data_IF_404071088969
#
_entry.id   IF_404071088969
#
_cell.length_a   1.000
_cell.length_b   1.000
_cell.length_c   1.000
_cell.angle_alpha   90.00
_cell.angle_beta   90.00
_cell.angle_gamma   90.00
#
_symmetry.space_group_name_H-M   'P 1'
#
loop_
_entity.id
_entity.type
_entity.pdbx_description
1 polymer ?
#
# COMPACT_ATOMS: atom_id res chain seq x y z
N UNK A 1 -44.31 10.84 -11.60
CA UNK A 1 -44.61 10.90 -12.83
C UNK A 1 -45.35 12.22 -13.57
N UNK A 2 -46.53 12.11 -12.64
CA UNK A 2 -47.98 13.43 -12.86
C UNK A 2 -47.16 14.87 -13.29
N UNK A 3 -46.21 15.11 -12.62
CA UNK A 3 -45.58 16.49 -12.49
C UNK A 3 -44.65 16.99 -13.39
N UNK A 4 -44.18 15.87 -14.08
CA UNK A 4 -42.91 15.91 -15.14
C UNK A 4 -43.86 16.02 -16.59
N UNK A 5 -44.77 15.53 -16.63
CA UNK A 5 -45.33 15.19 -17.95
C UNK A 5 -46.46 16.77 -17.70
N UNK A 6 -46.53 17.25 -16.76
CA UNK A 6 -47.30 18.76 -16.39
C UNK A 6 -46.34 19.72 -17.25
N UNK A 7 -44.87 19.23 -16.96
CA UNK A 7 -43.97 20.34 -17.20
C UNK A 7 -43.36 20.75 -18.44
N UNK A 8 -43.71 18.84 -19.00
CA UNK A 8 -43.36 18.91 -20.42
C UNK A 8 -44.28 19.67 -21.73
N UNK A 9 -45.80 19.93 -21.31
CA UNK A 9 -46.89 20.64 -21.61
C UNK A 9 -47.01 21.65 -21.26
N UNK A 10 -45.65 22.20 -20.62
CA UNK A 10 -45.61 23.56 -20.22
C UNK A 10 -44.37 24.77 -21.33
N UNK A 11 -44.24 23.61 -21.84
CA UNK A 11 -42.56 24.37 -22.46
C UNK A 11 -43.78 25.55 -23.83
N UNK A 12 -43.19 26.40 -23.55
CA UNK A 12 -43.68 27.40 -24.96
C UNK A 12 -43.26 27.06 -26.30
N UNK A 13 -44.59 26.91 -27.40
CA UNK A 13 -44.04 27.21 -28.87
C UNK A 13 -43.19 28.05 -29.43
N UNK A 14 -41.84 27.30 -30.34
CA UNK A 14 -41.41 28.80 -30.65
C UNK A 14 -41.97 29.63 -31.80
N UNK A 15 -42.19 31.40 -31.37
CA UNK A 15 -43.16 32.33 -32.19
C UNK A 15 -41.47 32.52 -33.11
N UNK A 16 -41.84 32.23 -34.22
CA UNK A 16 -40.81 32.16 -35.24
C UNK A 16 -41.17 33.67 -36.07
N UNK A 17 -40.80 34.09 -36.97
CA UNK A 17 -41.10 35.12 -38.37
C UNK A 17 -42.19 34.65 -39.08
N UNK A 18 -43.19 35.03 -40.07
CA UNK A 18 -43.88 34.72 -40.69
C UNK A 18 -43.11 34.18 -41.77
N UNK A 19 -43.45 33.09 -42.92
CA UNK A 19 -42.47 32.57 -43.81
C UNK A 19 -42.26 34.25 -44.89
N UNK A 20 -43.24 34.98 -45.29
CA UNK A 20 -42.93 36.27 -45.92
C UNK A 20 -41.99 36.86 -45.59
N UNK A 21 -41.20 36.74 -44.19
CA UNK A 21 -40.00 37.68 -44.06
C UNK A 21 -39.20 36.87 -44.24
N UNK A 22 -38.72 35.36 -43.82
CA UNK A 22 -37.89 34.99 -44.29
C UNK A 22 -37.21 34.94 -45.69
N UNK A 23 -38.56 34.77 -46.76
CA UNK A 23 -37.81 35.25 -48.16
C UNK A 23 -37.65 36.38 -48.26
N UNK A 24 -37.75 37.66 -48.02
CA UNK A 24 -36.98 39.05 -47.37
C UNK A 24 -35.93 38.98 -47.18
N UNK A 25 -35.74 38.28 -46.23
CA UNK A 25 -34.28 38.42 -45.90
C UNK A 25 -33.68 37.46 -47.04
N UNK A 26 -33.68 36.45 -47.36
CA UNK A 26 -33.11 35.64 -48.31
C UNK A 26 -32.84 36.68 -49.17
N UNK A 27 -33.70 37.30 -49.91
CA UNK A 27 -33.72 38.40 -51.02
C UNK A 27 -32.58 39.14 -50.50
N UNK A 28 -32.60 39.56 -49.72
CA UNK A 28 -30.93 40.78 -48.93
C UNK A 28 -30.00 39.62 -48.63
N UNK A 29 -30.07 38.55 -48.64
CA UNK A 29 -28.58 37.82 -48.29
C UNK A 29 -28.34 37.96 -49.47
N UNK A 30 -29.18 37.52 -50.36
CA UNK A 30 -28.74 37.29 -51.94
C UNK A 30 -28.18 38.31 -53.12
N UNK A 31 -28.39 39.35 -52.38
CA UNK A 31 -28.27 40.74 -53.15
C UNK A 31 -29.06 40.83 -54.30
N UNK A 32 -30.62 40.79 -54.25
CA UNK A 32 -31.13 40.49 -55.13
C UNK A 32 -32.18 41.32 -55.37
N UNK A 33 -32.09 42.11 -53.62
CA UNK A 33 -32.64 43.55 -53.41
C UNK A 33 -31.89 44.40 -52.63
N UNK A 34 -32.09 45.74 -52.87
CA UNK A 34 -31.09 47.03 -51.64
C UNK A 34 -31.89 46.93 -50.32
N UNK A 35 -30.82 47.02 -49.20
CA UNK A 35 -31.22 46.83 -47.66
C UNK A 35 -31.71 48.22 -47.29
N UNK A 36 -33.13 48.61 -46.83
CA UNK A 36 -33.15 49.56 -46.52
C UNK A 36 -33.55 49.69 -45.00
N UNK A 37 -33.76 51.11 -44.65
CA UNK A 37 -33.60 51.41 -42.92
C UNK A 37 -34.86 50.41 -42.37
N UNK A 38 -36.11 50.45 -43.14
CA UNK A 38 -37.17 49.74 -42.74
C UNK A 38 -36.75 47.90 -42.02
N UNK A 39 -36.14 47.68 -43.22
CA UNK A 39 -36.33 46.45 -42.99
C UNK A 39 -34.92 46.10 -41.93
N UNK A 40 -33.83 46.96 -41.82
CA UNK A 40 -33.05 47.41 -40.58
C UNK A 40 -34.01 47.23 -38.89
N UNK A 41 -34.63 48.07 -38.92
CA UNK A 41 -35.49 47.76 -37.84
C UNK A 41 -36.20 46.75 -37.67
N UNK A 42 -37.05 46.68 -38.34
CA UNK A 42 -38.04 44.76 -38.57
C UNK A 42 -37.01 43.75 -38.32
N UNK A 43 -35.58 43.53 -38.68
CA UNK A 43 -34.95 42.56 -38.52
C UNK A 43 -34.46 42.80 -37.25
N UNK A 44 -33.90 43.97 -36.55
CA UNK A 44 -33.38 44.18 -35.20
C UNK A 44 -34.87 43.96 -33.95
N UNK A 45 -36.05 44.37 -34.62
CA UNK A 45 -36.98 43.92 -33.43
C UNK A 45 -37.56 42.68 -33.50
N UNK A 46 -37.27 41.38 -34.45
CA UNK A 46 -37.19 40.48 -34.28
C UNK A 46 -35.87 39.43 -33.85
N UNK A 47 -34.82 39.95 -33.67
CA UNK A 47 -33.66 39.47 -32.74
C UNK A 47 -34.02 39.35 -31.92
N UNK A 48 -34.71 41.01 -31.02
CA UNK A 48 -34.83 41.21 -30.08
C UNK A 48 -36.24 40.16 -29.40
N UNK A 49 -36.76 39.97 -30.36
CA UNK A 49 -37.72 38.96 -29.65
C UNK A 49 -37.36 37.65 -29.74
N UNK A 50 -36.43 37.33 -30.69
CA UNK A 50 -35.60 35.75 -30.35
C UNK A 50 -34.90 35.86 -29.56
N UNK A 51 -34.28 36.48 -29.30
CA UNK A 51 -33.19 36.56 -27.55
C UNK A 51 -34.08 36.27 -26.44
N UNK A 52 -35.24 36.87 -26.68
CA UNK A 52 -36.27 36.88 -25.32
C UNK A 52 -36.50 35.52 -24.82
N UNK A 53 -37.08 35.08 -26.08
CA UNK A 53 -37.14 33.49 -26.27
C UNK A 53 -36.14 32.45 -26.03
N UNK A 54 -35.12 32.81 -26.29
CA UNK A 54 -33.92 32.11 -25.55
C UNK A 54 -33.18 32.31 -24.69
N UNK A 55 -33.82 33.22 -23.72
CA UNK A 55 -33.41 33.59 -22.20
C UNK A 55 -34.57 32.56 -21.76
N UNK A 56 -35.68 32.30 -22.08
CA UNK A 56 -36.68 31.80 -21.24
C UNK A 56 -36.57 30.15 -21.05
N UNK A 57 -35.77 29.70 -22.48
CA UNK A 57 -35.22 28.69 -22.60
C UNK A 57 -34.28 28.07 -21.83
N UNK A 58 -33.01 29.28 -21.63
CA UNK A 58 -31.98 28.90 -20.89
C UNK A 58 -32.66 28.40 -19.72
N UNK A 59 -33.88 29.42 -19.14
CA UNK A 59 -33.99 29.86 -17.63
C UNK A 59 -34.68 28.14 -17.58
N UNK A 60 -35.48 27.59 -18.57
CA UNK A 60 -36.10 26.56 -18.34
C UNK A 60 -34.96 25.25 -18.09
N UNK A 61 -33.76 25.41 -19.03
CA UNK A 61 -33.05 24.21 -19.28
C UNK A 61 -32.28 24.03 -17.59
N UNK A 62 -31.56 25.44 -17.75
CA UNK A 62 -31.02 25.68 -16.19
C UNK A 62 -31.49 24.70 -14.77
N UNK A 63 -33.00 24.98 -14.87
CA UNK A 63 -34.33 24.84 -13.94
C UNK A 63 -34.53 23.33 -14.06
N UNK A 64 -34.38 22.72 -15.36
CA UNK A 64 -34.13 20.96 -15.51
C UNK A 64 -33.10 20.49 -14.86
N UNK A 65 -31.88 20.89 -14.87
CA UNK A 65 -30.45 20.76 -14.62
C UNK A 65 -30.56 21.19 -12.94
N UNK A 66 -31.06 21.50 -12.35
CA UNK A 66 -31.10 21.66 -11.47
C UNK A 66 -31.57 20.67 -10.21
N UNK A 67 -32.98 21.14 -10.98
CA UNK A 67 -33.54 19.61 -10.33
C UNK A 67 -33.37 18.33 -10.71
N UNK A 68 -32.25 18.23 -12.04
CA UNK A 68 -31.70 16.74 -12.43
C UNK A 68 -30.30 16.69 -11.30
N UNK A 69 -30.00 17.86 -10.98
CA UNK A 69 -28.75 17.30 -9.75
C UNK A 69 -29.32 17.56 -8.55
N UNK A 70 -30.10 17.49 -8.18
CA UNK A 70 -31.06 17.37 -7.23
C UNK A 70 -31.43 16.25 -7.47
N UNK A 71 -31.93 15.61 -8.00
CA UNK A 71 -32.24 14.22 -7.95
C UNK A 71 -31.02 13.42 -8.38
N UNK A 72 -30.43 13.34 -8.36
CA UNK A 72 -29.22 12.38 -8.92
C UNK A 72 -28.27 12.65 -7.05
N UNK A 73 -28.14 14.00 -6.64
CA UNK A 73 -28.11 13.58 -5.43
C UNK A 73 -29.13 13.20 -4.64
N UNK A 74 -29.98 12.86 -4.67
CA UNK A 74 -30.95 12.04 -3.58
C UNK A 74 -30.50 10.40 -4.15
N UNK A 75 -29.98 9.96 -5.51
CA UNK A 75 -30.01 8.62 -5.97
C UNK A 75 -28.77 8.27 -5.68
N UNK A 76 -27.55 9.18 -5.41
CA UNK A 76 -25.86 9.15 -5.19
C UNK A 76 -26.32 8.68 -3.41
N UNK A 77 -27.50 9.70 -2.67
CA UNK A 77 -27.24 9.33 -1.28
C UNK A 77 -28.23 8.02 -0.98
N UNK A 78 -29.07 7.55 -1.63
CA UNK A 78 -29.75 6.31 -1.71
C UNK A 78 -28.68 4.74 -1.80
N UNK A 79 -28.27 5.44 -2.70
CA UNK A 79 -27.01 4.18 -3.37
C UNK A 79 -26.08 3.88 -2.15
N UNK A 80 -25.41 4.74 -1.80
CA UNK A 80 -24.74 5.01 -0.79
C UNK A 80 -25.09 4.43 0.72
N UNK A 81 -26.35 4.82 0.93
CA UNK A 81 -27.07 3.94 2.04
C UNK A 81 -27.48 2.50 1.58
N UNK A 82 -27.28 1.94 0.44
CA UNK A 82 -27.59 0.78 0.34
C UNK A 82 -26.33 0.19 0.36
N UNK A 83 -25.03 0.70 -0.37
CA UNK A 83 -23.88 -0.10 -0.49
C UNK A 83 -23.48 -0.11 0.75
N UNK A 84 -23.93 0.70 2.33
CA UNK A 84 -23.17 0.75 3.63
C UNK A 84 -24.28 -0.73 4.33
N UNK A 85 -25.33 -1.09 3.97
CA UNK A 85 -26.42 -2.26 4.70
C UNK A 85 -25.65 -3.09 3.91
N UNK A 86 -25.39 -3.44 2.39
CA UNK A 86 -24.92 -4.57 1.82
C UNK A 86 -23.84 -4.82 2.66
N UNK A 87 -22.83 -4.16 2.98
CA UNK A 87 -21.55 -4.34 3.51
C UNK A 87 -22.02 -4.97 4.99
N UNK A 88 -22.87 -4.56 5.62
CA UNK A 88 -22.98 -4.80 6.96
C UNK A 88 -23.84 -6.09 6.74
N UNK A 89 -24.47 -6.73 5.96
CA UNK A 89 -24.82 -8.16 5.13
C UNK A 89 -23.62 -8.57 4.75
N UNK A 90 -22.34 -8.65 4.28
CA UNK A 90 -21.22 -9.56 4.14
C UNK A 90 -20.75 -10.11 4.74
N UNK A 91 -20.72 -11.74 4.20
CA UNK A 91 -20.24 -12.88 5.20
C UNK A 91 -19.01 -12.77 5.80
N UNK A 92 -17.91 -11.66 5.47
CA UNK A 92 -17.27 -11.35 5.87
C UNK A 92 -17.22 -10.87 7.52
N UNK A 93 -18.11 -10.23 7.85
CA UNK A 93 -18.63 -9.83 8.98
C UNK A 93 -19.05 -10.90 9.89
N UNK A 94 -19.55 -11.71 9.36
CA UNK A 94 -19.80 -12.89 10.35
C UNK A 94 -18.92 -14.05 10.39
N UNK A 95 -17.89 -14.52 10.14
CA UNK A 95 -17.16 -14.77 10.49
C UNK A 95 -16.49 -14.48 11.96
N UNK A 96 -16.50 -15.70 12.47
CA UNK A 96 -15.36 -16.08 13.76
C UNK A 96 -14.75 -15.05 13.91
N UNK A 97 -14.10 -14.60 14.69
CA UNK A 97 -12.71 -14.06 14.75
C UNK A 97 -11.70 -15.40 14.84
N UNK A 98 -11.89 -16.23 15.28
CA UNK A 98 -10.75 -17.97 15.07
C UNK A 98 -10.27 -18.10 13.68
N UNK A 99 -11.31 -18.17 12.96
CA UNK A 99 -11.50 -17.85 11.62
C UNK A 99 -10.38 -16.98 10.79
N UNK A 100 -11.25 -15.63 11.01
CA UNK A 100 -9.95 -14.61 10.59
C UNK A 100 -8.49 -14.80 11.31
N UNK A 101 -8.35 -14.84 12.29
CA UNK A 101 -6.97 -15.57 12.85
C UNK A 101 -6.17 -16.53 12.19
N UNK A 102 -7.32 -17.44 11.99
CA UNK A 102 -6.31 -18.73 10.93
C UNK A 102 -6.27 -18.01 9.80
N UNK A 103 -6.68 -17.69 9.24
CA UNK A 103 -6.69 -16.80 7.47
C UNK A 103 -5.78 -15.60 7.82
N UNK A 104 -5.50 -14.94 8.51
CA UNK A 104 -4.22 -13.78 8.78
C UNK A 104 -3.11 -14.60 8.75
N UNK A 105 -2.97 -15.36 9.73
CA UNK A 105 -1.77 -16.55 9.98
C UNK A 105 -1.17 -17.52 8.39
N UNK A 106 -2.47 -17.91 7.99
CA UNK A 106 -2.20 -18.27 6.52
C UNK A 106 -1.26 -17.66 5.66
N UNK A 107 -2.25 -16.48 5.21
CA UNK A 107 -1.78 -15.35 4.57
C UNK A 107 -0.63 -15.11 4.45
N UNK A 108 -0.42 -14.37 5.85
CA UNK A 108 1.34 -14.37 6.41
C UNK A 108 2.51 -15.42 6.00
N UNK A 109 2.09 -16.41 6.32
CA UNK A 109 2.93 -17.53 6.09
C UNK A 109 3.33 -17.63 4.28
N UNK A 110 1.87 -17.83 3.78
CA UNK A 110 2.42 -18.04 2.08
C UNK A 110 2.47 -16.70 1.84
N UNK A 111 2.82 -15.87 2.41
CA UNK A 111 3.96 -14.42 1.77
C UNK A 111 4.84 -14.53 2.21
N UNK A 112 5.78 -15.43 2.96
CA UNK A 112 6.49 -15.69 3.39
C UNK A 112 7.55 -16.63 3.24
N UNK A 113 7.47 -17.36 2.37
CA UNK A 113 7.86 -18.83 0.94
C UNK A 113 8.68 -17.51 -0.03
N UNK A 114 7.14 -16.76 -0.16
CA UNK A 114 7.78 -16.23 -1.82
C UNK A 114 8.28 -15.06 -1.52
N UNK A 115 9.44 -14.68 -0.28
CA UNK A 115 10.26 -13.41 -0.05
C UNK A 115 12.20 -14.24 -0.62
N UNK A 116 12.31 -15.86 -1.16
CA UNK A 116 12.77 -16.39 -1.63
C UNK A 116 12.76 -15.81 -3.47
N UNK A 117 11.82 -15.70 -3.90
CA UNK A 117 11.76 -15.15 -5.15
C UNK A 117 11.72 -13.77 -5.58
N UNK A 118 11.67 -12.70 -4.67
CA UNK A 118 11.70 -11.67 -4.89
C UNK A 118 12.84 -11.22 -5.28
N UNK A 119 13.86 -11.89 -5.99
CA UNK A 119 14.78 -11.39 -7.00
C UNK A 119 14.36 -10.88 -8.12
N UNK A 120 12.93 -10.66 -8.47
CA UNK A 120 12.44 -10.05 -9.67
C UNK A 120 13.39 -8.37 -9.48
N UNK A 121 14.38 -8.37 -10.43
CA UNK A 121 14.69 -7.14 -10.83
C UNK A 121 13.62 -5.99 -11.17
N UNK A 122 12.33 -5.52 -10.16
CA UNK A 122 12.03 -4.27 -10.50
C UNK A 122 12.75 -3.57 -10.34
N UNK A 123 12.84 -2.11 -10.55
CA UNK A 123 13.10 -0.90 -10.59
C UNK A 123 12.94 -0.40 -9.35
N UNK A 124 11.82 -1.29 -8.27
CA UNK A 124 11.30 -0.70 -7.10
C UNK A 124 12.10 -1.13 -6.15
N UNK A 125 12.83 -0.69 -5.18
CA UNK A 125 13.29 -1.55 -4.16
C UNK A 125 12.65 -2.03 -3.06
N UNK A 126 12.40 -3.27 -2.33
CA UNK A 126 11.56 -3.73 -1.39
C UNK A 126 11.95 -2.33 0.27
N UNK A 127 10.69 -2.46 0.37
CA UNK A 127 10.35 -1.26 1.35
C UNK A 127 11.48 -2.17 2.47
N UNK A 128 12.06 -1.30 3.80
CA UNK A 128 12.89 -1.66 4.99
C UNK A 128 12.28 -2.23 5.70
N UNK A 129 10.52 -1.89 6.39
CA UNK A 129 9.65 -2.77 6.89
C UNK A 129 8.70 -2.95 6.19
N UNK A 130 8.44 -4.01 5.54
CA UNK A 130 7.37 -3.80 4.06
C UNK A 130 5.79 -3.89 4.87
N UNK A 131 5.31 -2.64 5.06
CA UNK A 131 4.07 -2.22 5.79
C UNK A 131 3.50 -2.94 4.25
N UNK A 132 3.50 -3.48 3.13
CA UNK A 132 2.32 -3.74 2.30
C UNK A 132 2.01 -5.48 2.62
N UNK A 133 2.30 -6.07 3.79
CA UNK A 133 2.19 -7.28 4.31
C UNK A 133 1.83 -7.42 5.66
N UNK A 134 1.07 -8.40 6.01
CA UNK A 134 1.20 -8.78 7.40
C UNK A 134 0.40 -7.78 8.67
N UNK A 135 0.43 -7.75 10.23
CA UNK A 135 -0.63 -7.04 10.46
C UNK A 135 -0.68 -5.68 10.12
N UNK A 136 0.42 -5.20 9.16
CA UNK A 136 0.20 -3.21 8.69
C UNK A 136 -1.02 -3.26 7.59
N UNK A 137 -1.36 -4.31 6.54
CA UNK A 137 -1.90 -4.09 5.56
C UNK A 137 -3.11 -4.91 6.29
N UNK A 138 -3.27 -5.65 6.73
CA UNK A 138 -4.95 -5.85 7.31
C UNK A 138 -5.26 -4.79 8.80
N UNK A 139 -4.70 -4.27 9.48
CA UNK A 139 -5.36 -3.19 9.98
C UNK A 139 -6.19 -2.17 10.07
N UNK A 140 -5.71 -1.97 8.55
CA UNK A 140 -6.75 -0.79 7.88
C UNK A 140 -7.74 -1.24 7.59
N UNK A 141 -8.17 -1.96 7.24
CA UNK A 141 -9.48 -2.75 6.56
C UNK A 141 -10.57 -2.62 7.03
N UNK A 142 -10.77 -2.94 8.45
CA UNK A 142 -11.56 -2.71 9.28
C UNK A 142 -11.94 -2.72 10.54
N UNK A 143 -12.70 -2.20 11.53
CA UNK A 143 -12.23 -2.01 13.03
C UNK A 143 -12.24 -3.36 13.51
N UNK A 144 -13.26 -4.52 13.35
CA UNK A 144 -12.96 -6.25 13.32
C UNK A 144 -11.66 -6.48 12.99
N UNK A 145 -11.27 -6.39 12.18
CA UNK A 145 -9.98 -6.83 12.00
C UNK A 145 -8.80 -6.35 12.38
N UNK A 146 -8.59 -4.79 13.12
CA UNK A 146 -7.63 -4.00 13.51
C UNK A 146 -8.16 -4.89 14.86
N UNK A 147 -9.07 -5.17 15.01
CA UNK A 147 -8.93 -5.79 16.83
C UNK A 147 -8.39 -7.34 16.97
N UNK A 148 -9.04 -7.85 15.86
CA UNK A 148 -8.30 -9.23 15.86
C UNK A 148 -6.71 -9.11 15.87
N UNK A 149 -6.44 -8.09 14.68
CA UNK A 149 -5.08 -8.42 14.34
C UNK A 149 -4.40 -7.60 15.99
N UNK A 150 -4.73 -6.28 16.84
CA UNK A 150 -4.06 -6.15 18.06
C UNK A 150 -4.05 -7.27 19.01
N UNK A 151 -5.42 -7.86 18.96
CA UNK A 151 -5.67 -8.98 19.91
C UNK A 151 -4.31 -10.11 19.89
N UNK A 152 -3.69 -10.39 18.44
CA UNK A 152 -2.95 -11.46 18.62
C UNK A 152 -1.68 -11.66 18.33
N UNK A 153 -0.82 -11.58 19.28
CA UNK A 153 0.46 -11.65 19.14
C UNK A 153 1.39 -12.30 18.34
N UNK A 154 0.92 -13.61 17.60
CA UNK A 154 1.61 -14.36 16.88
C UNK A 154 1.51 -13.68 15.29
N UNK A 155 0.56 -12.88 15.26
CA UNK A 155 0.78 -12.08 13.99
C UNK A 155 2.34 -10.87 13.76
N UNK A 156 2.34 -10.27 15.30
CA UNK A 156 3.18 -9.22 15.24
C UNK A 156 4.74 -9.97 15.81
N UNK A 157 4.98 -11.55 15.72
CA UNK A 157 5.79 -12.23 16.17
C UNK A 157 7.30 -12.44 14.77
N UNK A 158 6.58 -12.37 13.94
CA UNK A 158 7.74 -12.06 12.54
C UNK A 158 7.61 -10.43 11.87
N UNK A 159 9.22 -10.56 11.96
CA UNK A 159 9.46 -9.01 11.96
C UNK A 159 11.07 -9.35 10.25
N UNK A 160 10.29 -8.48 9.63
CA UNK A 160 11.20 -8.61 7.97
C UNK A 160 11.50 -7.16 7.72
N UNK A 161 13.32 -6.86 8.28
CA UNK A 161 14.15 -5.72 7.54
C UNK A 161 14.81 -5.99 6.68
N UNK A 162 15.40 -4.44 5.75
CA UNK A 162 15.80 -4.75 4.70
C UNK A 162 16.25 -3.45 4.34
N UNK A 163 17.11 -3.43 4.51
CA UNK A 163 17.95 -1.84 4.14
C UNK A 163 18.86 -2.33 2.62
N UNK A 164 18.32 -0.95 2.07
CA UNK A 164 19.00 -0.60 0.42
C UNK A 164 18.93 0.26 0.26
N UNK A 165 19.69 0.64 -0.91
CA UNK A 165 20.52 2.13 -1.16
C UNK A 165 20.26 3.32 -1.86
N UNK A 166 18.63 3.11 -2.29
CA UNK A 166 18.34 4.04 -2.39
C UNK A 166 16.98 5.05 -1.85
N UNK A 167 17.21 4.84 -0.92
CA UNK A 167 15.93 5.15 0.14
C UNK A 167 16.04 6.97 0.84
N UNK A 168 14.67 7.33 0.88
CA UNK A 168 14.81 8.83 1.48
C UNK A 168 14.60 8.51 3.32
N UNK A 169 15.54 9.26 3.66
CA UNK A 169 15.55 9.14 5.27
C UNK A 169 13.99 9.16 5.81
N UNK A 170 13.26 9.84 5.23
CA UNK A 170 11.93 10.12 6.24
C UNK A 170 11.38 8.05 6.32
N UNK A 171 11.69 7.65 5.90
CA UNK A 171 11.25 6.19 5.77
C UNK A 171 12.03 5.48 6.82
N UNK A 172 13.13 5.80 7.09
CA UNK A 172 14.36 5.40 8.38
C UNK A 172 13.47 5.74 9.30
N UNK A 173 12.89 6.73 9.54
CA UNK A 173 12.76 7.70 11.14
C UNK A 173 11.05 6.68 11.09
N UNK A 174 10.65 5.69 10.38
CA UNK A 174 8.96 5.24 10.63
C UNK A 174 9.62 4.15 11.52
N UNK A 175 10.80 3.37 10.88
CA UNK A 175 11.36 1.60 11.31
C UNK A 175 11.12 1.21 12.61
N UNK A 176 11.86 2.48 13.18
CA UNK A 176 12.57 2.11 14.68
C UNK A 176 10.65 1.69 15.48
N UNK A 177 10.37 3.24 15.38
CA UNK A 177 8.94 3.12 16.06
C UNK A 177 7.98 1.88 16.16
N UNK A 178 7.88 1.48 14.30
CA UNK A 178 7.14 0.46 13.90
C UNK A 178 7.98 -0.83 14.78
N UNK A 179 9.12 -1.23 14.70
CA UNK A 179 10.39 -2.11 15.39
C UNK A 179 9.32 -2.34 16.65
N UNK A 180 9.75 -1.28 17.46
CA UNK A 180 9.29 -1.32 18.90
C UNK A 180 7.65 -1.60 18.91
N UNK A 181 6.97 -1.46 17.97
CA UNK A 181 5.59 -1.73 18.30
C UNK A 181 5.34 -2.92 18.10
N UNK A 182 6.19 -3.96 16.72
CA UNK A 182 5.63 -5.19 16.95
C UNK A 182 6.41 -6.40 17.47
N UNK A 183 7.77 -5.57 18.24
CA UNK A 183 7.95 -6.30 19.42
C UNK A 183 6.98 -6.30 20.58
N UNK A 184 7.08 -5.11 20.85
CA UNK A 184 5.62 -4.95 21.67
C UNK A 184 4.36 -6.14 21.92
N UNK A 185 4.04 -5.79 20.64
CA UNK A 185 2.94 -6.42 20.40
C UNK A 185 2.45 -8.20 20.33
N UNK A 186 4.18 -7.96 20.13
CA UNK A 186 4.29 -9.94 20.32
C UNK A 186 4.45 -10.42 21.31
N UNK A 187 3.97 -9.31 22.51
CA UNK A 187 4.45 -9.99 23.60
C UNK A 187 5.53 -11.04 24.18
N UNK A 188 5.43 -12.27 24.49
CA UNK A 188 6.27 -13.09 24.89
C UNK A 188 6.53 -14.33 23.59
N UNK A 189 5.95 -14.33 22.46
CA UNK A 189 5.99 -15.15 21.16
C UNK A 189 7.40 -15.11 20.67
N UNK A 190 7.81 -16.57 20.51
CA UNK A 190 9.14 -16.78 19.85
C UNK A 190 8.86 -15.96 18.70
N UNK A 191 10.29 -15.07 18.53
CA UNK A 191 10.39 -14.22 17.04
C UNK A 191 10.65 -14.88 16.21
N UNK A 192 10.13 -14.55 14.70
CA UNK A 192 11.19 -15.33 13.32
C UNK A 192 11.30 -14.03 12.42
N UNK A 193 12.84 -13.86 12.15
CA UNK A 193 13.43 -12.61 12.27
C UNK A 193 14.13 -12.50 10.35
N UNK A 194 13.70 -11.98 9.61
CA UNK A 194 14.25 -12.12 8.45
C UNK A 194 15.15 -10.77 8.35
N UNK A 195 16.66 -10.32 8.71
CA UNK A 195 17.06 -8.84 8.17
C UNK A 195 17.75 -9.29 7.08
N UNK A 196 17.56 -8.29 6.32
CA UNK A 196 18.51 -8.34 4.77
C UNK A 196 19.51 -6.93 5.16
N UNK A 197 20.52 -6.18 4.63
CA UNK A 197 21.43 -5.71 4.78
C UNK A 197 22.31 -5.09 3.45
N UNK A 198 22.02 -4.39 2.29
CA UNK A 198 22.50 -4.31 1.02
C UNK A 198 24.00 -3.40 1.09
N UNK A 199 24.71 -3.81 0.06
CA UNK A 199 26.31 -2.78 0.36
C UNK A 199 25.46 -1.30 -0.17
N UNK A 200 26.52 -0.52 1.08
CA UNK A 200 26.13 0.78 0.28
C UNK A 200 25.00 1.22 0.80
N UNK A 201 24.33 0.51 2.02
CA UNK A 201 23.06 1.17 2.82
C UNK A 201 22.80 1.92 3.57
N UNK A 202 22.13 2.25 4.46
CA UNK A 202 21.74 3.27 5.65
C UNK A 202 22.43 2.07 6.61
N UNK A 203 23.92 2.13 7.06
CA UNK A 203 24.42 1.15 8.57
C UNK A 203 23.89 1.86 9.25
N UNK A 204 23.83 3.10 9.48
CA UNK A 204 23.46 3.87 11.32
C UNK A 204 21.73 3.53 11.45
N UNK A 205 20.95 3.09 10.58
CA UNK A 205 19.69 2.79 10.79
C UNK A 205 19.36 1.68 11.38
N UNK A 206 20.31 0.58 10.67
CA UNK A 206 20.32 -0.90 10.25
C UNK A 206 20.98 -1.43 11.50
N UNK A 207 22.05 -0.75 11.99
CA UNK A 207 22.93 -0.82 13.04
C UNK A 207 21.81 -0.42 15.07
N UNK A 208 21.04 0.37 14.44
CA UNK A 208 19.80 0.56 15.31
C UNK A 208 18.93 0.00 15.69
N UNK A 209 18.33 -0.59 14.41
CA UNK A 209 16.93 -1.72 14.48
C UNK A 209 17.84 -3.04 15.07
N UNK A 210 19.15 -3.71 14.44
CA UNK A 210 19.90 -4.34 15.27
C UNK A 210 19.92 -4.92 16.37
N UNK A 211 20.45 -3.55 16.98
CA UNK A 211 20.51 -3.59 17.97
C UNK A 211 18.88 -3.32 19.40
N UNK A 212 17.84 -2.95 18.62
CA UNK A 212 16.61 -3.12 19.10
C UNK A 212 16.19 -4.79 19.26
N UNK A 213 16.50 -5.60 17.44
CA UNK A 213 16.53 -6.81 18.05
C UNK A 213 17.27 -7.76 19.37
N UNK A 214 18.45 -7.39 18.94
CA UNK A 214 19.90 -7.90 20.17
C UNK A 214 19.01 -8.30 21.35
N UNK A 215 18.51 -7.09 22.38
CA UNK A 215 17.61 -6.68 23.21
C UNK A 215 16.77 -8.49 23.64
N UNK A 216 15.76 -8.49 22.30
CA UNK A 216 15.30 -9.38 22.57
C UNK A 216 15.49 -10.97 22.00
N UNK A 217 16.98 -11.41 21.99
CA UNK A 217 17.59 -12.24 21.66
C UNK A 217 16.98 -13.80 22.24
N UNK A 218 16.08 -13.69 23.40
CA UNK A 218 16.43 -14.59 24.34
C UNK A 218 14.88 -15.35 23.64
N UNK A 219 13.92 -14.79 22.56
CA UNK A 219 13.06 -15.09 22.54
C UNK A 219 13.37 -15.38 20.66
N UNK A 220 14.20 -15.36 20.25
CA UNK A 220 14.57 -15.75 18.60
C UNK A 220 14.47 -17.34 18.58
N UNK A 221 13.53 -17.84 17.80
CA UNK A 221 13.08 -18.80 17.42
C UNK A 221 13.98 -19.19 15.81
N UNK A 222 13.19 -18.42 14.87
CA UNK A 222 14.10 -18.64 13.38
C UNK A 222 14.54 -17.23 12.73
N UNK A 223 16.05 -17.57 12.37
CA UNK A 223 16.85 -16.05 12.19
C UNK A 223 17.12 -16.10 10.82
N UNK A 224 16.73 -15.44 9.68
CA UNK A 224 17.94 -15.28 8.26
C UNK A 224 18.32 -13.66 8.25
N UNK A 225 19.72 -13.93 8.14
CA UNK A 225 20.30 -12.74 8.23
C UNK A 225 21.52 -12.67 6.73
N UNK A 226 20.58 -11.76 5.79
CA UNK A 226 21.84 -11.50 4.56
C UNK A 226 22.38 -10.13 4.82
N UNK A 227 23.61 -10.10 5.18
CA UNK A 227 24.02 -9.08 5.64
C UNK A 227 26.03 -8.70 5.42
N UNK A 228 26.50 -7.72 4.94
CA UNK A 228 28.11 -7.76 4.92
C UNK A 228 28.61 -8.91 6.14
N UNK A 229 29.95 -9.05 5.75
CA UNK A 229 30.96 -10.09 6.73
C UNK A 229 31.12 -9.58 7.90
N UNK A 230 31.26 -7.58 7.41
CA UNK A 230 31.50 -6.62 8.61
C UNK A 230 30.64 -6.97 9.31
N UNK A 231 28.92 -6.82 9.23
CA UNK A 231 28.46 -6.59 10.05
C UNK A 231 27.54 -7.66 10.86
N UNK A 232 28.48 -8.80 10.40
CA UNK A 232 28.31 -10.28 11.37
C UNK A 232 29.23 -10.11 12.88
N UNK A 233 29.99 -9.18 13.15
CA UNK A 233 30.47 -8.93 14.14
C UNK A 233 29.80 -8.52 15.54
N UNK A 234 28.40 -7.86 14.75
CA UNK A 234 27.40 -7.46 16.06
C UNK A 234 26.67 -8.94 16.24
N UNK A 235 26.97 -9.84 16.06
CA UNK A 235 26.41 -11.10 16.48
C UNK A 235 26.88 -11.51 17.61
N UNK A 236 28.27 -11.26 18.09
CA UNK A 236 28.95 -11.44 19.01
C UNK A 236 28.25 -11.24 20.55
N UNK A 237 27.41 -9.81 20.42
CA UNK A 237 26.52 -9.26 21.46
C UNK A 237 25.14 -10.63 22.32
N UNK A 238 24.69 -11.32 21.10
CA UNK A 238 23.78 -12.24 21.31
C UNK A 238 24.11 -13.51 21.93
N UNK A 239 25.98 -14.10 22.02
CA UNK A 239 26.29 -15.70 22.23
C UNK A 239 25.95 -15.84 23.62
N UNK A 240 25.23 -16.82 24.44
CA UNK A 240 24.50 -17.20 25.64
C UNK A 240 23.03 -16.60 25.57
N UNK A 241 22.53 -15.51 24.73
CA UNK A 241 21.60 -15.29 24.59
C UNK A 241 20.09 -15.66 23.77
N UNK A 242 20.66 -17.27 23.24
CA UNK A 242 19.73 -17.35 21.91
C UNK A 242 19.23 -18.79 21.97
N UNK A 243 18.48 -18.86 23.85
CA UNK A 243 18.16 -20.35 23.80
C UNK A 243 16.96 -20.65 23.66
N UNK A 244 16.52 -20.18 22.41
CA UNK A 244 14.99 -20.25 21.61
C UNK A 244 15.23 -20.31 20.29
N UNK A 245 16.72 -20.35 19.84
CA UNK A 245 16.91 -20.18 18.60
C UNK A 245 16.83 -21.46 17.88
N UNK A 246 16.01 -22.30 16.74
CA UNK A 246 15.68 -23.50 16.44
C UNK A 246 16.33 -23.19 14.86
N UNK A 247 16.31 -22.22 13.93
CA UNK A 247 16.35 -22.27 12.51
C UNK A 247 17.31 -21.29 12.61
N UNK A 248 18.13 -21.16 12.03
CA UNK A 248 19.45 -20.02 11.59
C UNK A 248 19.92 -20.23 10.14
N UNK A 249 19.78 -19.14 9.00
CA UNK A 249 20.68 -19.16 7.72
C UNK A 249 21.04 -17.70 7.73
N UNK A 250 22.28 -18.03 7.35
CA UNK A 250 23.10 -16.75 7.20
C UNK A 250 23.64 -16.90 5.74
N UNK A 251 23.47 -15.78 4.64
CA UNK A 251 23.93 -15.19 3.88
C UNK A 251 24.81 -13.98 3.39
N UNK A 252 25.90 -14.09 3.57
CA UNK A 252 26.82 -13.60 3.61
C UNK A 252 27.36 -12.70 1.55
N UNK A 253 27.28 -11.82 1.71
CA UNK A 253 27.71 -10.93 0.37
C UNK A 253 29.09 -11.10 0.45
N UNK A 254 29.55 -11.19 -0.50
CA UNK A 254 31.36 -11.08 -1.32
C UNK A 254 31.13 -9.75 -1.69
N UNK A 255 32.35 -8.75 -1.07
CA UNK A 255 32.64 -7.59 -1.20
C UNK A 255 33.87 -8.13 -2.74
N UNK A 256 33.80 -7.83 -4.24
CA UNK A 256 34.95 -7.63 -5.45
C UNK A 256 36.10 -7.11 -4.87
N UNK A 257 36.10 -5.79 -4.39
CA UNK A 257 37.15 -4.68 -4.00
C UNK A 257 37.86 -4.89 -2.92
N UNK A 258 37.61 -5.60 -1.72
CA UNK A 258 38.54 -5.93 -0.79
C UNK A 258 39.17 -7.10 -1.32
N UNK A 259 40.83 -6.72 -1.40
CA UNK A 259 41.34 -8.03 -2.26
C UNK A 259 41.12 -9.31 -1.27
N UNK A 260 41.10 -10.43 -2.02
CA UNK A 260 41.24 -11.25 -1.00
C UNK A 260 41.24 -11.83 0.11
N UNK A 261 40.19 -11.93 0.39
CA UNK A 261 39.27 -12.20 1.75
C UNK A 261 38.98 -13.52 2.13
N UNK A 262 39.66 -14.55 0.76
CA UNK A 262 39.99 -15.75 1.05
C UNK A 262 41.09 -16.48 2.22
N UNK A 263 41.58 -15.65 2.95
CA UNK A 263 42.55 -15.85 3.70
C UNK A 263 41.82 -15.17 5.08
N UNK A 264 41.01 -14.48 5.40
CA UNK A 264 40.58 -14.01 6.73
C UNK A 264 39.82 -14.78 7.66
N UNK A 265 39.69 -15.87 8.57
CA UNK A 265 38.88 -16.54 8.74
C UNK A 265 38.75 -15.36 10.32
N UNK A 266 37.50 -15.94 10.38
CA UNK A 266 35.98 -14.98 11.52
C UNK A 266 36.74 -15.38 12.52
N UNK A 267 36.62 -14.24 13.40
CA UNK A 267 37.24 -14.23 14.48
C UNK A 267 36.60 -15.36 15.67
N UNK A 268 37.14 -15.76 16.39
CA UNK A 268 37.06 -17.06 17.22
C UNK A 268 35.61 -16.73 17.81
N UNK A 269 35.40 -15.39 18.50
CA UNK A 269 34.21 -14.91 19.10
C UNK A 269 33.17 -14.98 18.28
N UNK A 270 33.49 -14.51 17.02
CA UNK A 270 32.04 -14.85 15.87
C UNK A 270 31.97 -16.00 15.68
N UNK A 271 32.34 -17.10 15.28
CA UNK A 271 32.43 -18.27 15.23
C UNK A 271 31.73 -19.11 16.06
N UNK A 272 31.86 -18.82 17.76
CA UNK A 272 31.48 -19.78 18.58
C UNK A 272 29.62 -18.70 19.35
N UNK A 273 29.53 -17.57 18.85
CA UNK A 273 28.01 -17.27 18.84
C UNK A 273 26.98 -18.24 19.18
N UNK A 274 27.05 -19.30 18.02
CA UNK A 274 25.80 -20.22 18.07
C UNK A 274 26.23 -21.10 19.13
N UNK A 275 27.37 -21.91 19.39
CA UNK A 275 27.50 -22.43 20.36
C UNK A 275 26.61 -23.05 21.47
N UNK A 276 26.23 -21.51 22.44
CA UNK A 276 25.06 -21.80 23.20
C UNK A 276 23.42 -21.81 22.99
N UNK A 277 23.57 -22.03 21.78
CA UNK A 277 22.45 -22.33 21.22
C UNK A 277 21.61 -23.49 21.24
N UNK A 278 21.13 -24.00 22.30
CA UNK A 278 20.33 -25.56 22.87
C UNK A 278 19.44 -26.03 21.76
N UNK A 279 18.54 -25.40 21.13
CA UNK A 279 17.76 -25.59 20.77
C UNK A 279 17.40 -25.48 19.00
N UNK A 280 18.98 -25.12 18.99
CA UNK A 280 19.26 -24.97 17.11
C UNK A 280 19.36 -26.36 16.32
N UNK A 281 18.46 -26.56 15.55
CA UNK A 281 17.90 -27.55 14.79
C UNK A 281 18.61 -27.44 13.26
N UNK A 282 18.39 -26.14 12.25
CA UNK A 282 18.71 -26.12 11.45
C UNK A 282 19.74 -24.43 11.20
N UNK A 283 20.67 -25.23 10.30
CA UNK A 283 22.12 -24.25 10.29
C UNK A 283 22.16 -24.06 8.70
N UNK A 284 22.03 -23.04 8.12
CA UNK A 284 22.42 -22.96 6.10
C UNK A 284 23.38 -22.27 6.28
N UNK A 285 24.21 -22.09 5.75
CA UNK A 285 25.58 -21.07 5.10
C UNK A 285 25.87 -20.80 4.05
N UNK A 286 25.56 -19.65 3.90
CA UNK A 286 25.36 -19.19 2.08
C UNK A 286 27.00 -18.22 2.02
N UNK A 287 27.91 -18.93 1.10
CA UNK A 287 28.91 -17.96 0.57
C UNK A 287 29.76 -17.33 1.82
N UNK A 288 30.15 -18.22 2.86
CA UNK A 288 31.40 -18.34 4.00
C UNK A 288 32.37 -18.66 3.31
N UNK A 289 33.60 -17.73 3.51
CA UNK A 289 35.23 -18.33 2.91
C UNK A 289 35.24 -19.95 3.24
N UNK A 290 34.93 -20.20 4.80
CA UNK A 290 35.13 -21.77 4.88
C UNK A 290 33.68 -22.34 5.68
N UNK A 291 33.29 -23.49 5.18
CA UNK A 291 31.83 -23.93 5.65
C UNK A 291 32.36 -24.55 7.45
N UNK A 292 33.61 -24.48 7.61
CA UNK A 292 34.36 -24.81 8.74
C UNK A 292 33.68 -23.74 10.12
N UNK A 293 33.70 -22.66 8.95
CA UNK A 293 33.64 -21.03 9.92
C UNK A 293 32.55 -20.75 11.00
N UNK A 294 31.83 -21.15 11.64
CA UNK A 294 31.20 -21.72 12.74
C UNK A 294 30.67 -22.60 13.36
N UNK A 295 31.80 -22.49 14.69
CA UNK A 295 31.04 -23.65 15.74
C UNK A 295 29.50 -23.90 15.76
N UNK A 296 29.43 -24.75 16.26
CA UNK A 296 27.90 -25.54 16.27
C UNK A 296 27.39 -26.22 17.00
N UNK A 297 26.37 -26.20 18.22
CA UNK A 297 26.13 -27.15 19.33
C UNK A 297 26.81 -28.41 19.05
N UNK A 298 27.08 -29.46 19.71
CA UNK A 298 27.33 -30.80 19.46
C UNK A 298 26.22 -31.37 19.19
N UNK A 299 25.33 -31.20 18.71
CA UNK A 299 24.00 -31.86 18.72
C UNK A 299 23.66 -31.84 17.28
N UNK A 300 23.88 -31.08 16.44
CA UNK A 300 23.84 -30.55 15.18
C UNK A 300 25.10 -31.15 14.26
N UNK A 301 25.14 -32.37 13.54
CA UNK A 301 25.55 -32.72 12.72
C UNK A 301 25.79 -32.13 11.26
N UNK A 302 26.84 -32.08 10.66
CA UNK A 302 27.38 -31.36 9.82
C UNK A 302 26.69 -31.91 8.42
#
# INVERSE_FOLDING_TARGET
MLHLDAVARSIPEPVLPPKALNSQISGILRATRPFLDTDRDQILQNIEVLEQQLSVYDALLNRIDEVRLEVQNHRDAVHKSMTAYSSTLAPIRSLPSDILRAVFLEVQISLWWNLELSESYSDSEPQPLDFSQGPWKLSPVCGAWRDVVLSYPQLWSRIVLQFGILRPVEMLLKIIPALQAAILRSAQHPLDIVFKLWNGAHEDAAVQTFDILIEESYRWRNMVLQIPLTSLEQMKMVRGKIPCLESLTVKTMYIPYLGSLEDSELPDDVRSVFIDAPRLRKVILYQTPKPDDCMLPLHITH
#
